data_IF_290670811420
#
_entry.id   IF_290670811420
#
_cell.length_a   1.000
_cell.length_b   1.000
_cell.length_c   1.000
_cell.angle_alpha   90.00
_cell.angle_beta   90.00
_cell.angle_gamma   90.00
#
_symmetry.space_group_name_H-M   'P 1'
#
loop_
_entity.id
_entity.type
_entity.pdbx_description
1 polymer ?
#
# COMPACT_ATOMS: atom_id res chain seq x y z
N UNK A 1 4.97 13.55 18.40
CA UNK A 1 4.07 12.27 17.89
C UNK A 1 4.47 12.00 16.54
N UNK A 2 4.84 10.60 16.19
CA UNK A 2 4.54 10.57 14.86
C UNK A 2 3.44 10.24 13.88
N UNK A 3 3.34 11.19 12.35
CA UNK A 3 2.05 10.94 12.06
C UNK A 3 2.05 10.12 10.70
N UNK A 4 1.08 9.26 10.53
CA UNK A 4 0.91 8.37 9.54
C UNK A 4 -0.76 8.65 8.64
N UNK A 5 -0.32 8.30 7.17
CA UNK A 5 -1.45 8.04 6.02
C UNK A 5 -1.33 7.33 5.55
N UNK A 6 -2.31 6.08 5.91
CA UNK A 6 -2.05 4.87 5.76
C UNK A 6 -3.48 4.85 4.48
N UNK A 7 -3.09 4.48 2.75
CA UNK A 7 -4.14 4.19 2.40
C UNK A 7 -4.43 2.72 1.98
N UNK A 8 -5.95 2.36 1.94
CA UNK A 8 -6.46 1.17 2.05
C UNK A 8 -6.25 0.29 3.26
N UNK A 9 -6.73 1.26 4.68
CA UNK A 9 -6.58 1.04 6.11
C UNK A 9 -7.44 0.35 6.79
N UNK A 10 -8.63 0.16 5.90
CA UNK A 10 -9.18 -0.50 6.62
C UNK A 10 -9.98 -2.16 6.43
N UNK A 11 -8.75 -2.43 5.89
CA UNK A 11 -8.45 -4.04 5.91
C UNK A 11 -7.25 -4.51 5.68
N UNK A 12 -6.88 -6.31 5.99
CA UNK A 12 -5.52 -6.70 5.17
C UNK A 12 -4.63 -6.03 5.60
N UNK A 13 -3.14 -5.66 4.54
CA UNK A 13 -2.02 -5.32 4.97
C UNK A 13 -2.24 -3.83 5.69
N UNK A 14 -3.32 -2.88 5.15
CA UNK A 14 -3.30 -1.46 4.78
C UNK A 14 -3.20 -1.58 7.00
N UNK A 15 -4.60 -2.16 7.65
CA UNK A 15 -4.30 -2.37 8.34
C UNK A 15 -3.91 -2.88 9.14
N UNK A 16 -3.36 -3.79 9.01
CA UNK A 16 -2.19 -4.67 9.78
C UNK A 16 -0.67 -3.68 9.69
N UNK A 17 -0.38 -2.90 8.75
CA UNK A 17 0.34 -1.93 8.88
C UNK A 17 0.12 -0.64 9.95
N UNK A 18 -1.29 -0.05 10.11
CA UNK A 18 -1.99 0.27 11.29
C UNK A 18 -1.40 -0.01 12.45
N UNK A 19 -1.67 -1.14 12.72
CA UNK A 19 -2.16 -2.00 13.94
C UNK A 19 -0.45 -2.25 14.62
N UNK A 20 0.53 -2.12 13.31
CA UNK A 20 1.82 -2.43 13.95
C UNK A 20 2.67 -1.56 14.50
N UNK A 21 2.32 -0.35 13.87
CA UNK A 21 3.26 1.02 13.88
C UNK A 21 2.40 1.87 15.16
N UNK A 22 1.09 1.45 15.62
CA UNK A 22 0.20 1.97 16.35
C UNK A 22 0.44 1.81 17.82
N UNK A 23 0.85 3.26 18.67
CA UNK A 23 0.91 3.23 20.25
C UNK A 23 0.88 4.37 20.54
N UNK A 24 1.51 4.76 21.68
CA UNK A 24 1.77 6.27 22.21
C UNK A 24 2.16 6.76 21.81
N UNK A 25 2.30 8.41 21.41
CA UNK A 25 2.73 8.91 20.34
C UNK A 25 2.74 9.17 18.86
N UNK A 26 1.72 7.86 18.40
CA UNK A 26 1.91 7.69 16.64
C UNK A 26 0.37 8.42 16.84
N UNK A 27 -0.06 9.08 15.69
CA UNK A 27 -1.58 9.61 14.97
C UNK A 27 -1.14 8.75 13.50
N UNK A 28 -2.68 8.78 13.14
CA UNK A 28 -3.46 8.21 12.03
C UNK A 28 -4.38 8.94 11.20
N UNK A 29 -4.02 8.48 10.09
CA UNK A 29 -5.37 9.21 8.80
C UNK A 29 -5.41 7.57 8.05
N UNK A 30 -6.90 6.71 8.92
CA UNK A 30 -7.34 5.73 8.53
C UNK A 30 -8.15 5.94 7.22
N UNK A 31 -7.79 5.35 5.86
CA UNK A 31 -8.37 5.43 4.99
C UNK A 31 -9.17 4.09 4.06
N UNK A 32 -9.85 4.50 3.80
CA UNK A 32 -10.99 3.78 2.74
C UNK A 32 -11.85 4.24 1.85
N UNK A 33 -11.79 3.28 0.80
CA UNK A 33 -12.66 4.08 -0.72
C UNK A 33 -14.38 4.01 -0.52
N UNK A 34 -14.96 2.79 0.26
CA UNK A 34 -15.86 2.67 0.43
C UNK A 34 -16.55 1.76 2.23
N UNK A 35 -15.15 1.16 2.27
CA UNK A 35 -15.39 0.26 3.71
C UNK A 35 -15.58 1.13 5.12
N UNK A 36 -16.62 1.73 5.32
CA UNK A 36 -16.59 3.07 6.90
C UNK A 36 -16.74 2.23 7.55
N UNK A 37 -17.44 1.16 7.60
CA UNK A 37 -17.16 0.49 9.03
C UNK A 37 -16.00 -0.50 9.51
N UNK A 38 -15.13 -0.94 8.42
CA UNK A 38 -13.62 -1.57 8.70
C UNK A 38 -12.77 -0.52 9.20
N UNK A 39 -12.75 0.86 8.67
CA UNK A 39 -11.91 1.93 8.62
C UNK A 39 -12.21 2.60 10.34
N UNK A 40 -13.78 2.65 10.87
CA UNK A 40 -13.72 2.71 12.44
C UNK A 40 -13.45 1.71 12.99
N UNK A 41 -13.26 0.35 12.98
CA UNK A 41 -13.00 -0.78 13.78
C UNK A 41 -11.55 -0.27 13.77
N UNK A 42 -11.16 -0.34 12.55
CA UNK A 42 -8.92 -0.40 13.24
C UNK A 42 -9.19 0.79 13.70
N UNK A 43 -9.77 2.17 12.99
CA UNK A 43 -9.32 3.58 13.97
C UNK A 43 -9.65 3.65 15.15
N UNK A 44 -10.50 2.55 16.00
CA UNK A 44 -10.71 1.97 17.48
C UNK A 44 -10.08 1.44 17.99
N UNK A 45 -9.11 0.53 17.06
CA UNK A 45 -8.27 -0.52 17.41
C UNK A 45 -7.06 0.23 18.09
N UNK A 46 -6.63 1.04 17.08
CA UNK A 46 -5.67 2.07 17.32
C UNK A 46 -5.65 2.57 18.61
N UNK A 47 -6.67 3.46 18.22
CA UNK A 47 -7.08 4.60 19.61
C UNK A 47 -6.96 3.83 21.23
N UNK A 48 -7.35 2.36 20.90
CA UNK A 48 -7.28 1.60 22.34
C UNK A 48 -5.81 1.23 23.03
N UNK A 49 -4.98 1.13 21.67
CA UNK A 49 -3.28 1.31 22.30
C UNK A 49 -2.99 2.28 22.01
N UNK A 50 -3.53 3.22 22.72
CA UNK A 50 -2.58 4.36 22.82
C UNK A 50 -2.60 5.98 21.40
N UNK A 51 -2.70 5.25 20.23
CA UNK A 51 -2.75 5.98 18.99
C UNK A 51 -4.16 7.18 19.38
N UNK A 52 -3.33 7.71 18.22
CA UNK A 52 -4.29 8.90 17.89
C UNK A 52 -5.05 8.48 16.64
N UNK A 53 -6.25 8.61 16.09
CA UNK A 53 -6.60 7.64 14.92
C UNK A 53 -8.31 8.84 14.38
N UNK A 54 -8.23 9.19 12.97
CA UNK A 54 -9.40 9.51 12.04
C UNK A 54 -9.87 8.83 11.09
N UNK A 55 -10.48 8.61 10.50
CA UNK A 55 -11.14 7.94 9.22
C UNK A 55 -11.19 9.34 8.63
N UNK A 56 -10.88 8.81 7.11
CA UNK A 56 -11.22 9.49 5.96
C UNK A 56 -11.47 8.32 4.62
N UNK A 57 -12.50 8.85 4.22
CA UNK A 57 -13.17 8.42 2.79
C UNK A 57 -13.01 8.99 1.98
N UNK A 58 -12.51 8.11 0.60
CA UNK A 58 -12.02 8.68 -0.67
C UNK A 58 -11.74 7.83 -1.71
N UNK A 59 -12.26 7.94 -3.12
CA UNK A 59 -11.74 7.37 -4.44
C UNK A 59 -10.18 8.11 -4.49
N UNK A 60 -9.16 7.09 -4.40
CA UNK A 60 -7.67 7.87 -5.19
C UNK A 60 -7.95 8.17 -6.63
N UNK A 61 -8.75 7.25 -7.40
CA UNK A 61 -9.67 7.70 -8.97
C UNK A 61 -9.69 9.05 -9.14
N UNK A 62 -10.73 9.71 -8.10
CA UNK A 62 -11.13 11.00 -8.38
C UNK A 62 -10.06 12.25 -8.11
N UNK A 63 -10.25 13.34 -8.16
CA UNK A 63 -9.45 14.28 -8.51
C UNK A 63 -9.72 14.85 -6.80
N UNK A 64 -8.96 15.29 -5.89
CA UNK A 64 -9.32 16.21 -4.87
C UNK A 64 -8.60 15.61 -3.33
N UNK A 65 -9.24 13.81 -3.90
CA UNK A 65 -9.40 12.92 -2.87
C UNK A 65 -7.86 13.02 -2.43
N UNK A 66 -6.57 12.57 -3.21
CA UNK A 66 -5.39 12.61 -2.65
C UNK A 66 -4.95 13.97 -1.38
N UNK A 67 -5.27 15.05 -1.79
CA UNK A 67 -4.81 16.17 -1.03
C UNK A 67 -5.70 16.37 0.04
N UNK A 68 -7.13 16.03 -0.16
CA UNK A 68 -7.96 16.20 1.32
C UNK A 68 -7.66 14.87 2.48
N UNK A 69 -7.13 13.62 2.31
CA UNK A 69 -6.22 12.87 2.85
C UNK A 69 -5.36 13.57 3.94
N UNK A 70 -4.34 14.00 2.82
CA UNK A 70 -3.45 14.75 3.35
C UNK A 70 -3.61 16.00 3.95
N UNK A 71 -4.34 16.81 3.73
CA UNK A 71 -5.13 17.76 4.67
C UNK A 71 -5.59 17.36 5.65
N UNK A 72 -6.20 16.31 5.70
CA UNK A 72 -6.85 15.58 7.27
C UNK A 72 -5.33 15.39 8.28
N UNK A 73 -4.54 15.01 7.52
CA UNK A 73 -3.21 14.76 8.88
C UNK A 73 -2.94 16.21 9.43
N UNK A 74 -2.47 17.48 8.30
CA UNK A 74 -2.47 18.46 8.72
C UNK A 74 -3.18 18.86 9.41
N UNK A 75 -4.28 19.18 9.33
CA UNK A 75 -5.30 19.65 10.01
C UNK A 75 -5.18 19.00 11.47
N UNK A 76 -5.54 17.88 11.53
CA UNK A 76 -5.92 16.59 13.04
C UNK A 76 -4.87 16.79 13.84
N UNK A 77 -3.21 16.88 13.16
CA UNK A 77 -2.22 16.34 13.91
C UNK A 77 -0.89 17.09 13.32
N UNK A 78 -1.22 18.10 12.60
CA UNK A 78 0.15 19.28 12.86
C UNK A 78 0.89 18.83 11.78
N UNK A 79 0.67 17.95 10.44
CA UNK A 79 1.52 17.48 10.10
C UNK A 79 1.57 15.67 8.97
N UNK A 80 2.74 15.38 8.56
CA UNK A 80 2.83 14.36 8.00
C UNK A 80 4.12 13.81 8.26
N UNK A 81 4.52 12.60 8.63
CA UNK A 81 6.01 12.50 8.70
C UNK A 81 5.90 10.87 7.73
N UNK A 82 4.71 10.04 7.60
CA UNK A 82 4.69 8.46 6.88
C UNK A 82 3.71 8.37 5.91
N UNK A 83 3.91 8.72 4.95
CA UNK A 83 2.92 8.07 4.04
C UNK A 83 2.86 6.62 3.54
N UNK A 84 1.81 5.39 3.53
CA UNK A 84 2.21 4.45 2.98
C UNK A 84 0.82 4.24 2.07
N UNK A 85 1.04 4.20 0.77
CA UNK A 85 0.34 4.23 -0.45
C UNK A 85 0.01 2.72 -0.79
N UNK A 86 -0.76 2.26 0.06
CA UNK A 86 -1.68 0.71 -0.06
C UNK A 86 -2.95 0.48 -0.38
N UNK A 87 -3.65 1.31 -1.23
CA UNK A 87 -4.60 1.05 -1.50
C UNK A 87 -4.36 0.92 -3.03
N UNK A 88 -5.55 -0.25 -3.73
CA UNK A 88 -5.48 -1.06 -4.77
C UNK A 88 -5.85 -2.36 -4.75
N UNK A 89 -5.96 -2.64 -5.76
CA UNK A 89 -6.67 -3.89 -6.29
C UNK A 89 -5.92 -4.85 -7.08
N UNK A 90 -6.38 -5.92 -7.74
CA UNK A 90 -6.01 -6.53 -8.52
C UNK A 90 -6.91 -7.03 -9.75
N UNK A 91 -7.16 -6.86 -10.84
CA UNK A 91 -7.83 -7.06 -12.11
C UNK A 91 -7.30 -7.86 -12.41
N UNK A 92 -8.08 -9.32 -12.83
CA UNK A 92 -7.48 -10.31 -13.70
C UNK A 92 -8.30 -10.47 -14.88
N UNK A 93 -8.73 -9.62 -15.23
CA UNK A 93 -9.07 -9.46 -16.82
C UNK A 93 -7.72 -9.68 -17.78
N UNK A 94 -8.56 -10.78 -19.04
CA UNK A 94 -7.56 -11.35 -19.68
C UNK A 94 -7.55 -10.13 -20.95
N UNK A 95 -6.86 -9.98 -21.93
CA UNK A 95 -6.85 -9.16 -22.98
C UNK A 95 -8.32 -8.88 -23.56
N UNK A 96 -9.14 -10.37 -24.25
CA UNK A 96 -10.38 -9.93 -24.64
C UNK A 96 -11.19 -9.51 -23.64
N UNK A 97 -11.12 -9.31 -23.06
CA UNK A 97 -12.20 -8.41 -21.87
C UNK A 97 -11.52 -7.67 -21.49
N UNK A 98 -10.25 -7.28 -21.58
CA UNK A 98 -9.73 -6.05 -20.74
C UNK A 98 -10.27 -4.64 -21.89
N UNK A 99 -11.18 -3.86 -21.34
CA UNK A 99 -11.71 -2.60 -22.26
C UNK A 99 -10.56 -1.32 -22.02
N UNK A 100 -10.36 -0.73 -23.05
CA UNK A 100 -9.51 0.68 -22.72
C UNK A 100 -9.60 1.13 -20.97
N UNK A 101 -10.82 1.48 -21.33
CA UNK A 101 -11.57 2.08 -19.71
C UNK A 101 -11.25 1.84 -18.08
N UNK A 102 -11.32 0.37 -18.44
CA UNK A 102 -10.77 -0.46 -17.63
C UNK A 102 -9.36 -0.30 -16.87
N UNK A 103 -8.36 -0.70 -17.96
CA UNK A 103 -7.24 -0.28 -18.15
C UNK A 103 -6.82 0.86 -17.07
N UNK A 104 -7.60 1.58 -18.08
CA UNK A 104 -7.44 3.54 -17.72
C UNK A 104 -7.57 3.49 -15.87
N UNK A 105 -8.43 2.59 -15.42
CA UNK A 105 -9.26 2.86 -14.11
C UNK A 105 -7.88 2.39 -13.05
N UNK A 106 -7.35 0.98 -13.87
CA UNK A 106 -6.23 0.31 -13.00
C UNK A 106 -5.29 1.67 -12.96
N UNK A 107 -4.63 2.13 -14.36
CA UNK A 107 -3.59 2.86 -14.03
C UNK A 107 -3.93 4.28 -13.14
N UNK A 108 -5.58 4.88 -13.21
CA UNK A 108 -5.89 5.86 -12.28
C UNK A 108 -5.98 5.72 -11.13
N UNK A 109 -6.34 4.57 -10.37
CA UNK A 109 -6.32 4.16 -9.00
C UNK A 109 -4.61 3.97 -8.31
N UNK A 110 -3.96 3.57 -8.91
CA UNK A 110 -2.67 3.21 -8.76
C UNK A 110 -1.70 4.09 -8.60
N UNK A 111 -1.41 4.01 -10.29
CA UNK A 111 -0.42 5.26 -10.94
C UNK A 111 -0.72 6.29 -10.31
N UNK A 112 -2.22 7.14 -10.95
CA UNK A 112 -2.00 8.22 -10.84
C UNK A 112 -2.50 8.60 -9.37
N UNK A 113 -3.58 8.22 -8.78
CA UNK A 113 -3.64 8.30 -7.38
C UNK A 113 -2.28 8.22 -6.28
N UNK A 114 -1.27 7.36 -6.48
CA UNK A 114 -0.02 7.66 -6.22
C UNK A 114 0.85 9.21 -6.22
N UNK A 115 0.91 9.56 -7.58
CA UNK A 115 1.67 10.55 -7.91
C UNK A 115 0.43 12.25 -7.23
N UNK A 116 -0.51 11.96 -6.86
CA UNK A 116 -1.34 13.20 -6.57
C UNK A 116 -1.11 13.08 -5.12
N UNK A 117 -1.31 11.62 -4.51
CA UNK A 117 -1.03 11.62 -3.16
C UNK A 117 1.01 12.03 -2.23
N UNK A 118 2.24 11.79 -3.36
CA UNK A 118 3.10 11.62 -3.25
C UNK A 118 3.67 13.58 -3.55
N UNK A 119 2.92 14.23 -4.44
CA UNK A 119 3.02 15.96 -4.87
C UNK A 119 2.17 16.01 -3.69
N UNK A 120 1.13 15.93 -3.31
CA UNK A 120 0.48 16.43 -1.69
C UNK A 120 1.34 16.37 -0.61
N UNK A 121 1.92 15.47 -0.44
CA UNK A 121 2.09 15.26 0.70
C UNK A 121 3.72 15.55 0.99
N UNK A 122 4.46 16.13 -0.11
CA UNK A 122 5.63 16.55 -0.77
C UNK A 122 5.97 17.63 0.54
N UNK A 123 5.62 18.56 0.88
CA UNK A 123 5.99 19.51 1.81
C UNK A 123 5.32 19.75 2.45
N UNK A 124 4.63 18.82 3.52
CA UNK A 124 4.11 18.12 4.92
C UNK A 124 5.24 17.40 5.05
N UNK A 125 5.61 16.39 4.42
CA UNK A 125 6.59 14.89 4.85
C UNK A 125 8.32 16.01 5.03
N UNK A 126 8.47 17.00 4.23
CA UNK A 126 9.56 17.84 3.81
C UNK A 126 9.70 18.57 5.32
N UNK A 127 8.96 18.98 5.81
CA UNK A 127 8.65 19.94 7.56
C UNK A 127 8.44 18.44 8.23
N UNK A 128 8.14 17.35 7.90
CA UNK A 128 8.28 16.15 9.28
C UNK A 128 9.44 16.20 9.75
N UNK A 129 9.76 15.37 10.95
CA UNK A 129 10.74 14.54 11.46
C UNK A 129 11.02 12.92 10.94
N UNK A 130 11.94 12.97 10.05
CA UNK A 130 12.34 11.07 9.79
C UNK A 130 11.15 10.85 8.61
N UNK A 131 10.94 11.62 7.68
CA UNK A 131 10.31 11.61 6.43
C UNK A 131 10.14 9.98 5.75
N UNK A 132 9.12 9.28 5.15
CA UNK A 132 8.98 8.05 5.06
C UNK A 132 7.95 8.16 3.48
N UNK A 133 8.38 7.52 2.50
CA UNK A 133 6.77 6.87 1.64
C UNK A 133 7.52 5.89 1.43
N UNK A 134 6.37 5.07 1.33
CA UNK A 134 5.96 3.16 1.56
C UNK A 134 5.41 3.15 0.27
N UNK A 135 5.25 2.38 -0.70
CA UNK A 135 4.39 2.24 -2.09
C UNK A 135 4.18 1.11 -1.57
N UNK A 136 3.04 -0.20 -1.98
CA UNK A 136 2.56 -1.11 -1.86
C UNK A 136 2.61 -1.66 -3.52
N UNK A 137 3.63 -2.04 -4.40
CA UNK A 137 4.15 -3.24 -5.09
C UNK A 137 2.86 -4.01 -5.32
N UNK A 138 3.42 -5.23 -6.38
CA UNK A 138 2.64 -6.53 -6.51
C UNK A 138 3.81 -7.80 -6.99
N UNK A 139 3.34 -8.31 -6.60
CA UNK A 139 4.47 -9.98 -7.47
C UNK A 139 3.70 -9.75 -9.25
N UNK A 140 2.93 -9.08 -9.46
CA UNK A 140 2.22 -9.24 -10.77
C UNK A 140 2.65 -8.75 -11.91
N UNK A 141 3.45 -7.26 -11.12
CA UNK A 141 4.10 -6.32 -11.43
C UNK A 141 6.00 -7.71 -12.11
N UNK A 142 5.77 -8.68 -11.82
CA UNK A 142 7.09 -9.16 -12.26
C UNK A 142 6.92 -11.08 -12.39
N UNK A 143 5.91 -11.43 -12.64
CA UNK A 143 5.44 -13.11 -12.50
C UNK A 143 4.81 -12.95 -13.99
N UNK A 144 5.63 -13.05 -15.04
CA UNK A 144 5.28 -13.19 -16.28
C UNK A 144 4.94 -14.80 -16.50
N UNK A 145 4.56 -15.68 -16.36
CA UNK A 145 4.08 -17.22 -16.69
C UNK A 145 3.23 -17.65 -17.35
N UNK A 146 3.25 -19.08 -17.77
CA UNK A 146 2.50 -19.56 -18.51
C UNK A 146 1.49 -20.52 -17.97
N UNK A 147 1.84 -20.80 -16.70
CA UNK A 147 0.72 -21.32 -15.80
C UNK A 147 0.12 -20.54 -14.67
N UNK A 148 0.09 -19.49 -15.26
CA UNK A 148 -0.39 -18.35 -13.95
C UNK A 148 -1.26 -17.57 -14.70
N UNK A 149 -2.43 -17.24 -13.89
CA UNK A 149 -3.66 -15.81 -15.04
C UNK A 149 -2.31 -14.56 -15.11
N UNK A 150 -2.34 -13.96 -15.99
CA UNK A 150 -1.71 -12.91 -16.09
C UNK A 150 -2.42 -11.55 -15.63
N UNK A 151 -2.30 -10.70 -14.95
CA UNK A 151 -2.73 -9.47 -14.48
C UNK A 151 -2.57 -8.21 -15.27
N UNK A 152 -2.70 -7.89 -16.73
CA UNK A 152 -2.44 -6.96 -17.80
C UNK A 152 -2.66 -6.09 -17.25
N UNK A 153 -3.68 -5.43 -16.32
CA UNK A 153 -4.25 -3.78 -16.06
C UNK A 153 -3.51 -3.65 -14.87
N UNK A 154 -3.12 -4.56 -14.13
CA UNK A 154 -2.70 -4.39 -12.83
C UNK A 154 -1.21 -4.35 -12.96
N UNK A 155 -0.68 -5.28 -13.85
CA UNK A 155 0.63 -5.61 -14.13
C UNK A 155 1.46 -4.10 -14.87
N UNK A 156 0.78 -3.62 -15.14
CA UNK A 156 1.19 -2.23 -15.87
C UNK A 156 1.42 -1.15 -14.74
N UNK A 157 -0.14 -1.26 -14.16
CA UNK A 157 -0.23 -0.02 -13.00
C UNK A 157 0.62 -0.20 -11.76
N UNK A 158 1.44 -1.75 -11.34
CA UNK A 158 2.05 -1.64 -10.32
C UNK A 158 4.08 -1.72 -10.85
N UNK A 159 3.76 -2.22 -12.19
CA UNK A 159 5.28 -1.81 -13.04
C UNK A 159 5.55 0.00 -12.86
N UNK A 160 4.56 0.31 -13.18
CA UNK A 160 4.81 1.73 -13.13
C UNK A 160 4.63 2.80 -12.07
N UNK A 161 4.13 2.30 -10.85
CA UNK A 161 4.37 2.71 -9.39
C UNK A 161 5.72 2.59 -9.15
N UNK A 162 6.11 0.90 -9.63
CA UNK A 162 7.56 1.15 -8.69
C UNK A 162 8.48 1.75 -9.65
N UNK A 163 8.32 2.42 -11.13
CA UNK A 163 9.42 2.87 -11.79
C UNK A 163 8.93 4.18 -11.00
N UNK A 164 7.54 4.65 -10.47
CA UNK A 164 7.35 6.24 -9.63
C UNK A 164 8.30 6.61 -8.38
N UNK A 165 8.36 5.37 -7.50
CA UNK A 165 9.07 5.33 -6.89
C UNK A 165 10.71 5.01 -6.71
N UNK A 166 11.21 4.79 -7.61
CA UNK A 166 12.66 5.03 -8.03
C UNK A 166 13.14 6.62 -8.55
N UNK A 167 12.07 7.07 -9.38
CA UNK A 167 12.29 8.53 -9.33
C UNK A 167 11.89 9.43 -8.68
N UNK A 168 11.07 9.26 -7.76
CA UNK A 168 10.91 9.81 -6.70
C UNK A 168 11.86 10.24 -5.34
N UNK A 169 12.49 8.70 -5.18
CA UNK A 169 13.85 8.61 -4.24
C UNK A 169 14.84 9.42 -4.28
N UNK A 170 15.31 9.50 -5.95
CA UNK A 170 16.06 10.73 -6.45
C UNK A 170 15.48 12.44 -6.20
N UNK A 171 14.10 12.54 -6.72
CA UNK A 171 13.78 13.69 -6.85
C UNK A 171 13.25 14.28 -5.31
N UNK A 172 13.08 12.80 -4.27
CA UNK A 172 12.88 14.00 -2.63
C UNK A 172 14.08 13.65 -1.96
N UNK A 173 15.24 13.00 -2.21
CA UNK A 173 16.36 13.10 -1.41
C UNK A 173 17.18 13.72 -0.66
N UNK A 174 17.06 15.21 -1.62
CA UNK A 174 17.91 16.31 -0.99
C UNK A 174 16.47 16.67 0.50
N UNK A 175 15.35 16.85 0.37
CA UNK A 175 14.54 16.78 1.63
C UNK A 175 14.52 15.62 2.54
N UNK A 176 15.46 14.88 2.00
CA UNK A 176 15.46 13.93 3.35
C UNK A 176 14.44 12.50 2.91
N UNK A 177 13.36 12.82 2.45
CA UNK A 177 11.91 12.30 2.28
C UNK A 177 13.00 10.74 1.04
N UNK A 178 12.95 9.21 2.03
CA UNK A 178 13.14 8.16 1.39
C UNK A 178 11.77 7.44 0.48
N UNK A 179 11.50 6.87 -0.41
CA UNK A 179 10.85 5.96 -1.26
C UNK A 179 11.10 5.06 -1.55
N UNK A 180 10.45 4.27 -1.00
CA UNK A 180 10.63 2.28 -1.33
C UNK A 180 9.18 1.79 -1.57
N UNK A 181 9.38 0.57 -2.25
CA UNK A 181 8.22 -0.23 -2.48
C UNK A 181 8.34 -1.61 -1.53
N UNK A 182 7.41 -1.87 -1.06
CA UNK A 182 6.91 -3.36 -0.47
C UNK A 182 6.25 -3.91 -2.07
N UNK A 183 6.48 -5.95 -2.35
CA UNK A 183 6.02 -6.18 -2.91
C UNK A 183 5.68 -7.22 -2.45
N UNK A 184 4.53 -7.60 -2.53
CA UNK A 184 3.94 -8.46 -1.80
C UNK A 184 3.63 -9.60 -2.42
N UNK A 185 3.35 -10.99 -2.40
CA UNK A 185 3.49 -12.26 -2.78
C UNK A 185 1.79 -12.62 -3.07
N UNK A 186 1.36 -13.62 -2.65
CA UNK A 186 -0.01 -14.40 -2.40
C UNK A 186 -0.08 -13.86 -0.81
N UNK A 187 -1.08 -13.08 -0.50
CA UNK A 187 -1.29 -12.68 0.72
C UNK A 187 -2.64 -12.95 1.19
N UNK A 188 -2.85 -14.05 2.47
CA UNK A 188 -4.47 -14.18 3.18
C UNK A 188 -5.02 -13.08 2.85
N UNK A 189 -6.24 -13.10 2.57
CA UNK A 189 -7.74 -12.23 2.68
C UNK A 189 -7.96 -12.37 3.72
N UNK A 190 -8.42 -11.12 4.63
CA UNK A 190 -9.06 -11.32 6.02
C UNK A 190 -10.24 -12.46 6.21
N UNK A 191 -10.39 -12.75 7.38
CA UNK A 191 -11.26 -14.21 7.70
C UNK A 191 -12.89 -13.48 7.08
N UNK A 192 -13.48 -14.55 6.35
CA UNK A 192 -14.66 -14.11 5.49
C UNK A 192 -14.65 -14.29 4.46
N UNK A 193 -13.67 -13.66 3.85
CA UNK A 193 -13.48 -13.50 2.23
C UNK A 193 -13.23 -14.49 1.39
N UNK A 194 -14.25 -15.41 0.93
CA UNK A 194 -14.41 -16.52 -0.06
C UNK A 194 -13.50 -16.30 -1.16
N UNK A 195 -12.50 -17.24 -1.23
CA UNK A 195 -11.53 -17.52 -2.31
C UNK A 195 -12.41 -17.93 -3.52
N UNK A 196 -12.46 -17.42 -4.47
CA UNK A 196 -12.89 -18.13 -5.74
C UNK A 196 -12.58 -19.01 -6.76
N UNK A 197 -11.30 -19.97 -5.87
CA UNK A 197 -10.98 -20.97 -6.27
C UNK A 197 -10.65 -22.02 -5.79
N UNK A 198 -10.69 -23.02 -6.93
CA UNK A 198 -11.34 -24.59 -5.96
C UNK A 198 -10.41 -25.37 -5.18
N UNK A 199 -10.13 -26.29 -4.50
CA UNK A 199 -9.09 -26.58 -3.75
C UNK A 199 -7.62 -27.28 -4.91
N UNK A 200 -7.64 -27.50 -6.17
CA UNK A 200 -7.15 -28.05 -7.01
C UNK A 200 -6.21 -26.31 -7.33
N UNK A 201 -6.84 -25.73 -7.89
CA UNK A 201 -5.82 -24.13 -8.34
C UNK A 201 -5.71 -23.68 -6.73
N UNK A 202 -6.17 -23.95 -5.81
CA UNK A 202 -5.28 -23.66 -4.64
C UNK A 202 -3.71 -24.28 -4.35
N UNK A 203 -4.22 -25.59 -4.44
CA UNK A 203 -2.85 -26.33 -4.32
C UNK A 203 -2.01 -25.95 -5.24
N UNK A 204 -2.65 -25.75 -7.00
CA UNK A 204 -1.18 -25.76 -7.81
C UNK A 204 -1.04 -24.41 -7.66
N UNK A 205 -1.51 -23.00 -6.83
CA UNK A 205 -1.02 -21.78 -6.29
C UNK A 205 -0.40 -21.78 -5.41
N UNK A 206 -0.29 -22.58 -4.61
CA UNK A 206 0.60 -22.91 -3.17
C UNK A 206 1.98 -23.75 -3.92
N UNK A 207 1.91 -24.60 -4.76
CA UNK A 207 2.70 -25.31 -4.87
C UNK A 207 3.86 -24.50 -5.70
N UNK A 208 3.72 -23.57 -6.60
CA UNK A 208 4.53 -22.18 -7.12
C UNK A 208 5.17 -21.22 -6.27
N UNK A 209 5.04 -21.01 -4.72
CA UNK A 209 5.49 -20.27 -3.37
C UNK A 209 6.57 -21.48 -3.14
N UNK A 210 7.94 -20.94 -3.24
CA UNK A 210 8.83 -22.04 -2.28
C UNK A 210 8.80 -22.09 -0.90
N UNK A 211 7.95 -21.15 -0.33
CA UNK A 211 7.66 -21.50 0.70
C UNK A 211 6.54 -22.29 1.66
N UNK A 212 5.59 -23.10 0.16
CA UNK A 212 4.86 -23.55 0.53
C UNK A 212 3.55 -23.20 1.34
N UNK A 213 3.52 -21.91 1.44
CA UNK A 213 2.21 -21.12 2.28
C UNK A 213 1.73 -20.08 1.34
N UNK A 214 0.41 -19.10 1.48
CA UNK A 214 -0.22 -17.92 1.17
C UNK A 214 1.10 -16.85 2.38
N UNK A 215 1.88 -16.10 2.47
CA UNK A 215 1.85 -14.72 3.30
C UNK A 215 0.93 -14.24 4.24
N UNK A 216 0.86 -13.98 5.21
CA UNK A 216 0.14 -13.33 6.03
C UNK A 216 -0.03 -11.52 5.98
N UNK A 217 -0.88 -10.73 6.49
CA UNK A 217 -0.73 -9.18 6.14
C UNK A 217 0.05 -9.04 7.18
N UNK A 218 0.56 -9.18 8.16
CA UNK A 218 1.40 -8.87 9.41
C UNK A 218 2.77 -8.94 8.65
N UNK A 219 2.72 -10.14 7.93
CA UNK A 219 4.42 -10.32 7.12
C UNK A 219 4.87 -8.88 6.07
N UNK A 220 4.30 -8.43 5.75
CA UNK A 220 4.51 -7.57 4.81
C UNK A 220 4.29 -6.11 5.51
N UNK A 221 3.14 -6.48 6.52
CA UNK A 221 3.50 -4.65 7.36
C UNK A 221 4.76 -4.71 8.13
N UNK A 222 5.38 -5.59 8.53
CA UNK A 222 6.82 -5.74 9.21
C UNK A 222 7.66 -5.37 8.16
N UNK A 223 7.64 -5.40 6.91
CA UNK A 223 8.48 -5.03 6.26
C UNK A 223 8.13 -3.59 5.98
N UNK A 224 7.09 -3.41 5.74
CA UNK A 224 6.22 -1.98 5.53
C UNK A 224 6.97 -0.74 6.99
N UNK A 225 6.82 -1.63 8.29
CA UNK A 225 7.49 -1.21 9.25
C UNK A 225 8.59 -0.83 9.38
N UNK A 226 9.36 -1.73 8.76
CA UNK A 226 10.96 -1.45 8.73
C UNK A 226 11.43 0.05 7.72
N UNK A 227 10.74 -0.08 6.93
CA UNK A 227 11.24 0.95 5.95
C UNK A 227 10.65 2.31 6.38
N UNK A 228 9.13 2.32 7.35
CA UNK A 228 8.90 3.27 8.06
C UNK A 228 9.75 4.04 9.34
N UNK A 229 10.28 2.98 9.82
CA UNK A 229 11.70 3.14 11.22
C UNK A 229 12.82 3.79 10.97
N UNK A 230 13.42 4.57 11.50
CA UNK A 230 14.49 5.17 11.74
C UNK A 230 15.72 4.20 11.42
N UNK A 231 16.10 2.98 11.62
CA UNK A 231 17.19 2.20 11.23
C UNK A 231 17.25 1.83 9.50
N UNK A 232 15.97 2.36 8.59
CA UNK A 232 16.06 2.51 7.55
C UNK A 232 16.18 3.58 6.51
N UNK A 233 16.92 4.98 7.64
CA UNK A 233 17.28 6.00 6.99
C UNK A 233 18.14 5.88 5.80
N UNK A 234 19.04 5.17 5.11
CA UNK A 234 19.43 4.96 4.08
C UNK A 234 18.91 4.61 3.26
N UNK A 235 17.47 3.72 3.44
CA UNK A 235 17.20 2.51 2.18
C UNK A 235 16.44 3.99 1.26
N UNK A 236 16.56 3.94 0.16
CA UNK A 236 15.60 4.51 -0.45
C UNK A 236 15.67 3.88 -2.03
N UNK A 237 14.75 3.66 -2.90
CA UNK A 237 14.43 3.85 -4.37
C UNK A 237 14.58 2.07 -4.31
N UNK A 238 14.26 1.48 -3.27
CA UNK A 238 14.49 0.03 -3.24
C UNK A 238 12.87 -0.81 -3.55
N UNK A 239 12.85 -2.01 -4.26
CA UNK A 239 11.50 -2.46 -4.28
C UNK A 239 11.77 -3.92 -3.57
N UNK A 240 11.45 -4.02 -2.07
CA UNK A 240 11.69 -5.18 -1.49
C UNK A 240 10.57 -6.55 -1.73
N UNK A 241 11.33 -7.31 -1.77
CA UNK A 241 10.01 -8.45 -2.40
C UNK A 241 9.94 -8.88 -1.01
N UNK A 242 8.44 -9.16 -0.90
CA UNK A 242 7.73 -10.18 0.81
C UNK A 242 6.96 -11.15 0.00
N UNK A 243 7.18 -12.13 -0.93
CA UNK A 243 6.70 -12.99 -1.62
C UNK A 243 6.81 -14.62 -1.23
N UNK A 244 7.39 -14.67 -0.19
CA UNK A 244 7.68 -16.55 -0.58
C UNK A 244 8.69 -17.00 -0.98
N UNK A 245 9.12 -16.06 -1.97
CA UNK A 245 9.75 -16.60 -3.08
C UNK A 245 9.25 -16.89 -4.53
N UNK A 246 8.06 -16.62 -4.74
CA UNK A 246 7.30 -16.52 -5.84
C UNK A 246 7.83 -15.96 -6.84
N UNK A 247 8.61 -14.94 -6.59
CA UNK A 247 9.50 -14.13 -7.37
C UNK A 247 10.43 -14.05 -6.85
N UNK A 248 11.67 -14.31 -7.54
CA UNK A 248 13.09 -13.43 -7.31
C UNK A 248 13.59 -12.59 -8.33
#
# INVERSE_FOLDING_TARGET
MRRHLVTGSSSGIGAATCRLLAGPGSAFVVHARSNAEGAERVAAELRARGAQAVVAMGDLAQPGTAEALVATAVERFGGLDVLVANAGYADRTGLDDLTPERFEESLRVIGTGFLRLARAARAPLAAGSDPRVVAVGSFVAHSFRTDAPVFLASAAAKGGLEGMVRALAIELAPQRITVNCVVPGAIAKDAGTVSAMTPEQWRASLARIPLGRVGKPEEVAAAIGFLCSPPAAYVTGQALHVNGGLVI
#
